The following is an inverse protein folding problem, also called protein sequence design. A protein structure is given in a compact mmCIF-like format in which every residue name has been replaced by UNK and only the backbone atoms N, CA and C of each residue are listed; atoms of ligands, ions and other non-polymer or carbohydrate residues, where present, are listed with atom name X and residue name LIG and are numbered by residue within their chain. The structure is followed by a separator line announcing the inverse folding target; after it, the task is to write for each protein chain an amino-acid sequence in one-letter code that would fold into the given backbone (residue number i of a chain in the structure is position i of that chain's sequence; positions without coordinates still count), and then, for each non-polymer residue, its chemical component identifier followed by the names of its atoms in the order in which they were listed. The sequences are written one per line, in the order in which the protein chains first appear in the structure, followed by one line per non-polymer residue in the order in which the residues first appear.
data_IF_372593031356
#
_entry.id   IF_372593031356
#
_cell.length_a   1.000
_cell.length_b   1.000
_cell.length_c   1.000
_cell.angle_alpha   90.00
_cell.angle_beta   90.00
_cell.angle_gamma   90.00
#
_symmetry.space_group_name_H-M   'P 1'
#
loop_
_entity.id
_entity.type
_entity.pdbx_description
1 polymer ?
#
# COMPACT_ATOMS: atom_id res chain seq x y z
N UNK A 1 11.30 10.31 13.85
CA UNK A 1 10.89 10.20 12.01
C UNK A 1 9.94 10.36 11.42
N UNK A 2 9.21 10.76 10.43
CA UNK A 2 7.79 10.74 9.85
C UNK A 2 8.09 10.04 8.69
N UNK A 3 6.89 9.43 7.68
CA UNK A 3 6.93 8.54 7.19
C UNK A 3 5.62 9.29 6.30
N UNK A 4 5.90 9.50 5.14
CA UNK A 4 4.38 9.45 4.14
C UNK A 4 4.18 8.08 3.06
N UNK A 5 3.15 7.77 2.85
CA UNK A 5 2.59 6.97 2.05
C UNK A 5 1.91 7.41 1.18
N UNK A 6 2.52 7.01 -0.18
CA UNK A 6 1.51 7.56 -1.55
C UNK A 6 1.35 6.38 -2.77
N UNK A 7 0.17 6.90 -3.43
CA UNK A 7 -0.07 6.45 -4.57
C UNK A 7 -0.81 6.96 -5.24
N UNK A 8 -0.54 6.43 -6.71
CA UNK A 8 -0.24 7.66 -7.47
C UNK A 8 -0.69 9.41 -7.63
N UNK A 9 0.73 9.37 -6.91
CA UNK A 9 0.69 10.87 -6.60
C UNK A 9 0.07 11.38 -5.39
N UNK A 10 -0.92 10.69 -4.93
CA UNK A 10 -1.80 11.29 -3.38
C UNK A 10 -1.47 10.41 -2.16
N UNK A 11 -1.34 11.63 -1.29
CA UNK A 11 -1.11 10.86 0.28
C UNK A 11 -2.05 9.95 0.40
N UNK A 12 -1.51 8.71 0.95
CA UNK A 12 -2.78 7.33 1.62
C UNK A 12 -2.84 7.65 2.62
N UNK A 13 -1.77 7.80 3.73
CA UNK A 13 -1.30 8.04 4.93
C UNK A 13 -0.26 8.62 5.13
N UNK A 14 0.06 9.29 6.85
CA UNK A 14 1.14 10.05 7.42
C UNK A 14 1.08 10.24 8.77
N UNK A 15 2.23 9.78 9.18
CA UNK A 15 2.23 9.42 10.81
C UNK A 15 3.95 8.95 11.22
N UNK A 16 4.21 9.00 12.21
CA UNK A 16 5.54 8.46 12.79
C UNK A 16 5.56 7.22 12.03
N UNK A 17 6.88 6.53 11.99
CA UNK A 17 7.34 5.75 11.02
C UNK A 17 6.83 4.42 11.58
N UNK A 18 7.40 4.67 13.11
CA UNK A 18 6.94 3.28 13.99
C UNK A 18 4.99 2.79 13.62
N UNK A 19 4.79 4.15 14.07
CA UNK A 19 3.01 4.01 14.05
C UNK A 19 2.77 3.22 12.95
N UNK A 20 2.92 3.55 11.56
CA UNK A 20 2.64 3.75 10.26
C UNK A 20 2.84 2.05 10.12
N UNK A 21 4.07 1.86 10.61
CA UNK A 21 4.30 0.33 10.36
C UNK A 21 4.06 -0.99 10.98
N UNK A 22 3.52 -0.57 12.70
CA UNK A 22 2.99 -1.56 13.34
C UNK A 22 1.41 -1.13 13.50
N UNK A 23 0.73 -0.32 12.84
CA UNK A 23 -0.87 0.13 13.06
C UNK A 23 -1.20 0.97 11.87
N UNK A 24 -0.99 0.11 10.64
CA UNK A 24 -1.56 0.85 9.27
C UNK A 24 -2.75 1.01 9.33
N UNK A 25 -3.39 2.25 9.11
CA UNK A 25 -4.96 2.49 9.15
C UNK A 25 -5.55 2.39 7.16
N UNK A 26 -4.37 3.25 6.69
CA UNK A 26 -4.96 2.44 5.43
C UNK A 26 -4.66 1.01 4.51
N UNK A 27 -5.98 0.52 4.18
CA UNK A 27 -5.73 -0.42 2.95
C UNK A 27 -4.61 -0.42 2.45
N UNK A 28 -3.81 0.08 1.61
CA UNK A 28 -3.16 0.25 0.98
C UNK A 28 -1.46 -0.33 1.59
N UNK A 29 -1.40 0.58 2.72
CA UNK A 29 -0.59 0.61 4.01
C UNK A 29 -0.42 -0.80 4.84
N UNK A 30 -1.13 -1.35 4.97
CA UNK A 30 -1.42 -2.47 5.15
C UNK A 30 -1.07 -3.76 4.46
N UNK A 31 -1.51 -3.24 3.34
CA UNK A 31 -0.92 -4.42 1.84
C UNK A 31 0.75 -4.26 1.92
N UNK A 32 1.25 -3.36 2.10
CA UNK A 32 2.50 -2.80 2.04
C UNK A 32 3.55 -3.49 3.19
N UNK A 33 2.76 -3.08 4.41
CA UNK A 33 3.48 -3.74 5.32
C UNK A 33 3.40 -5.46 5.63
N UNK A 34 2.13 -5.99 4.89
CA UNK A 34 1.85 -7.10 4.73
C UNK A 34 3.27 -8.47 4.18
N UNK A 35 3.72 -7.22 3.45
CA UNK A 35 5.16 -7.78 2.66
C UNK A 35 6.47 -7.49 3.46
N UNK A 36 6.54 -7.12 4.82
CA UNK A 36 7.62 -7.26 5.13
C UNK A 36 7.91 -8.86 5.81
N UNK A 37 7.82 -9.36 5.44
CA UNK A 37 8.62 -11.25 5.59
C UNK A 37 9.58 -11.76 5.38
N UNK A 38 10.27 -12.37 6.03
CA UNK A 38 11.42 -13.08 5.68
C UNK A 38 11.30 -13.76 4.49
N UNK A 39 12.08 -13.32 3.52
CA UNK A 39 12.29 -14.09 1.79
C UNK A 39 12.18 -15.84 2.44
N UNK A 40 10.52 -16.13 2.30
CA UNK A 40 10.16 -17.61 2.45
C UNK A 40 10.95 -18.38 0.77
N UNK A 41 11.75 -19.51 0.48
CA UNK A 41 11.75 -20.10 -0.48
C UNK A 41 10.91 -20.91 -0.67
N UNK A 42 10.48 -20.90 -2.48
CA UNK A 42 9.44 -21.79 -2.63
C UNK A 42 8.11 -21.49 -2.31
N UNK A 43 8.04 -19.66 -1.86
CA UNK A 43 6.87 -19.42 -1.22
C UNK A 43 6.08 -18.79 -2.66
N UNK A 44 4.95 -19.09 -2.85
CA UNK A 44 4.06 -18.67 -3.72
C UNK A 44 3.95 -17.34 -4.15
N UNK A 45 4.43 -17.05 -5.52
CA UNK A 45 4.64 -15.80 -6.03
C UNK A 45 3.16 -14.63 -5.98
N UNK A 46 2.25 -14.80 -5.12
CA UNK A 46 1.38 -14.01 -4.78
C UNK A 46 1.38 -12.65 -4.42
N UNK A 47 1.36 -11.49 -4.84
CA UNK A 47 1.27 -9.96 -4.21
C UNK A 47 -0.36 -10.10 -3.38
N UNK A 48 -0.25 -9.17 -1.97
CA UNK A 48 -1.35 -8.79 -1.44
C UNK A 48 -1.78 -8.06 -2.07
N UNK A 49 -1.80 -7.45 -3.61
CA UNK A 49 -2.61 -6.33 -4.16
C UNK A 49 -2.30 -7.14 -5.44
N UNK A 50 -3.98 -7.51 -5.89
CA UNK A 50 -4.13 -8.29 -7.32
C UNK A 50 -4.01 -7.06 -8.19
N UNK A 51 -3.84 -7.02 -9.17
CA UNK A 51 -4.01 -6.43 -10.70
C UNK A 51 -2.65 -5.42 -10.87
N UNK A 52 -3.18 -4.76 -12.02
CA UNK A 52 -2.32 -3.89 -12.01
C UNK A 52 -2.65 -2.05 -11.80
N UNK A 53 -2.03 -1.20 -11.44
CA UNK A 53 -2.50 0.46 -10.92
C UNK A 53 -3.46 0.83 -11.77
N UNK A 54 -4.25 1.71 -11.83
CA UNK A 54 -5.38 2.29 -12.53
C UNK A 54 -4.58 3.46 -13.10
N UNK A 55 -4.47 3.48 -14.26
CA UNK A 55 -3.86 4.65 -15.47
C UNK A 55 -3.97 5.77 -14.38
N UNK A 56 -3.11 6.80 -14.24
CA UNK A 56 -3.03 8.18 -13.30
C UNK A 56 -3.48 9.38 -14.34
N UNK A 57 -3.08 9.18 -15.75
CA UNK A 57 -4.12 10.16 -16.19
C UNK A 57 -5.50 9.82 -16.23
N UNK A 58 -5.87 9.05 -16.10
CA UNK A 58 -7.46 8.78 -15.99
C UNK A 58 -7.89 8.04 -14.92
N UNK A 59 -7.83 8.69 -13.59
CA UNK A 59 -7.77 8.40 -12.47
C UNK A 59 -9.27 8.11 -11.65
N UNK A 60 -9.63 6.51 -10.90
CA UNK A 60 -10.80 6.26 -10.61
C UNK A 60 -11.70 7.64 -9.74
N UNK A 61 -13.24 7.57 -9.85
CA UNK A 61 -13.47 8.83 -9.00
C UNK A 61 -13.56 7.99 -7.45
N UNK A 62 -13.09 9.17 -6.71
CA UNK A 62 -13.25 8.81 -5.17
C UNK A 62 -12.00 8.28 -5.03
N UNK A 63 -11.93 6.88 -4.20
CA UNK A 63 -10.86 6.49 -3.56
C UNK A 63 -9.83 5.92 -4.45
N UNK A 64 -8.72 6.67 -4.78
CA UNK A 64 -8.14 6.16 -5.60
C UNK A 64 -7.21 4.47 -5.71
N UNK A 65 -7.60 3.89 -4.51
CA UNK A 65 -7.25 3.00 -4.29
C UNK A 65 -8.87 1.87 -4.19
N UNK A 66 -10.22 2.56 -4.48
CA UNK A 66 -10.98 1.47 -4.40
C UNK A 66 -11.21 0.20 -5.46
N UNK A 67 -10.34 0.08 -6.30
CA UNK A 67 -10.55 -0.80 -7.20
C UNK A 67 -9.63 -2.21 -7.04
N UNK A 68 -9.07 -2.13 -5.64
CA UNK A 68 -8.21 -3.24 -4.92
C UNK A 68 -8.91 -4.01 -4.21
#
# INVERSE_FOLDING_TARGET
HRMVVMYLGAVMEEGPALDLYEFPQHPYTRALTALNGPVMPHAPIGAPLKGDPPNPLDPPKGCLFSGR
#
